data_IF_811002122172
#
_entry.id   IF_811002122172
#
_cell.length_a   1.000
_cell.length_b   1.000
_cell.length_c   1.000
_cell.angle_alpha   90.00
_cell.angle_beta   90.00
_cell.angle_gamma   90.00
#
_symmetry.space_group_name_H-M   'P 1'
#
loop_
_entity.id
_entity.type
_entity.pdbx_description
1 polymer ?
#
# COMPACT_ATOMS: atom_id res chain seq x y z
N UNK A 1 -4.80 -11.00 -13.41
CA UNK A 1 -5.24 -9.56 -12.54
C UNK A 1 -5.70 -10.12 -11.41
N UNK A 2 -5.48 -9.97 -10.22
CA UNK A 2 -6.08 -10.34 -8.86
C UNK A 2 -6.79 -9.32 -8.07
N UNK A 3 -7.92 -9.61 -8.14
CA UNK A 3 -9.00 -8.64 -7.90
C UNK A 3 -8.34 -7.91 -6.41
N UNK A 4 -9.03 -6.94 -6.38
CA UNK A 4 -8.68 -5.90 -5.01
C UNK A 4 -8.72 -6.68 -3.42
N UNK A 5 -9.64 -7.50 -3.79
CA UNK A 5 -10.30 -8.44 -2.27
C UNK A 5 -9.24 -9.43 -2.56
N UNK A 6 -8.68 -10.40 -3.58
CA UNK A 6 -7.35 -11.20 -3.41
C UNK A 6 -6.35 -10.76 -3.21
N UNK A 7 -6.13 -9.61 -3.37
CA UNK A 7 -4.67 -9.09 -3.26
C UNK A 7 -4.71 -8.42 -1.60
N UNK A 8 -6.08 -8.35 -1.17
CA UNK A 8 -5.95 -7.63 0.40
C UNK A 8 -5.81 -9.09 1.64
N UNK A 9 -6.79 -10.02 1.37
CA UNK A 9 -7.59 -10.90 2.10
C UNK A 9 -7.01 -12.43 1.59
N UNK A 10 -7.44 -12.44 -0.05
CA UNK A 10 -6.92 -14.13 -0.21
C UNK A 10 -7.07 -15.00 0.71
N UNK A 11 -6.40 -16.44 0.89
CA UNK A 11 -6.60 -17.80 1.28
C UNK A 11 -5.82 -17.36 2.49
N UNK A 12 -5.85 -15.86 3.44
CA UNK A 12 -4.68 -15.83 4.48
C UNK A 12 -5.54 -15.44 5.85
N UNK A 13 -4.75 -15.87 7.27
CA UNK A 13 -5.18 -15.71 8.61
C UNK A 13 -4.97 -14.55 8.88
N UNK A 14 -4.02 -13.86 8.64
CA UNK A 14 -3.35 -12.50 9.24
C UNK A 14 -2.97 -11.62 8.23
N UNK A 15 -3.60 -10.20 8.52
CA UNK A 15 -3.36 -9.28 7.14
C UNK A 15 -2.38 -7.97 8.08
N UNK A 16 -1.61 -7.56 7.39
CA UNK A 16 -0.88 -6.32 7.57
C UNK A 16 -1.25 -5.14 6.77
N UNK A 17 -2.11 -3.91 7.00
CA UNK A 17 -1.62 -2.94 5.92
C UNK A 17 -1.00 -1.84 6.44
N UNK A 18 -0.26 -1.53 5.23
CA UNK A 18 1.01 -0.63 5.51
C UNK A 18 0.74 0.47 4.39
N UNK A 19 0.91 2.11 4.45
CA UNK A 19 1.19 2.45 3.64
C UNK A 19 2.53 3.49 3.74
N UNK A 20 3.31 3.48 2.64
CA UNK A 20 4.58 4.17 2.45
C UNK A 20 4.09 5.27 1.39
N UNK A 21 5.13 6.30 1.45
CA UNK A 21 5.67 7.81 0.90
C UNK A 21 6.01 8.58 1.21
N UNK A 22 6.32 9.83 1.32
CA UNK A 22 6.69 11.12 1.52
C UNK A 22 5.91 12.04 1.88
N UNK A 23 5.05 12.61 2.70
CA UNK A 23 4.22 13.68 2.60
C UNK A 23 4.30 14.99 1.90
N UNK A 24 5.82 15.19 1.56
CA UNK A 24 5.58 16.63 1.02
C UNK A 24 6.20 16.88 -0.15
N UNK A 25 5.93 15.25 -0.81
CA UNK A 25 6.04 15.25 -2.19
C UNK A 25 4.65 14.31 -3.13
N UNK A 26 3.54 15.99 -3.24
CA UNK A 26 2.44 15.88 -3.89
C UNK A 26 1.71 14.18 -3.76
N UNK A 27 1.83 13.59 -5.06
CA UNK A 27 1.39 12.39 -4.83
C UNK A 27 2.14 11.15 -4.22
N UNK A 28 3.32 11.13 -4.20
CA UNK A 28 3.92 10.53 -3.27
C UNK A 28 3.30 9.95 -2.18
N UNK A 29 2.55 11.01 -1.34
CA UNK A 29 1.75 10.68 0.14
C UNK A 29 0.93 9.63 -0.19
N UNK A 30 0.43 8.99 -1.15
CA UNK A 30 -0.71 8.10 -1.58
C UNK A 30 -0.77 7.31 -0.28
N UNK A 31 0.20 6.11 -0.15
CA UNK A 31 0.06 5.27 0.86
C UNK A 31 -0.20 5.91 2.29
N UNK A 32 0.49 6.76 2.12
CA UNK A 32 0.35 7.45 3.50
C UNK A 32 -1.05 8.18 4.55
N UNK A 33 -1.47 8.58 3.02
CA UNK A 33 -3.24 8.90 2.62
C UNK A 33 -4.01 8.03 2.68
N UNK A 34 -4.12 7.05 2.14
CA UNK A 34 -4.41 5.87 2.26
C UNK A 34 -4.83 5.30 3.35
N UNK A 35 -3.61 4.78 3.93
CA UNK A 35 -3.88 4.27 5.59
C UNK A 35 -4.12 5.38 6.80
N UNK A 36 -4.18 6.69 6.67
CA UNK A 36 -4.53 7.38 7.43
C UNK A 36 -5.96 7.60 7.48
N UNK A 37 -6.42 7.63 6.67
CA UNK A 37 -7.67 7.73 6.33
C UNK A 37 -8.94 6.26 6.18
N UNK A 38 -7.73 5.35 6.33
CA UNK A 38 -8.78 4.18 6.60
C UNK A 38 -8.66 4.12 8.04
N UNK A 39 -7.43 3.77 8.30
CA UNK A 39 -7.46 3.80 10.20
C UNK A 39 -8.36 5.04 11.49
N UNK A 40 -8.70 6.09 10.51
CA UNK A 40 -9.77 6.81 11.12
C UNK A 40 -11.03 6.15 10.60
N UNK A 41 -11.23 5.81 9.96
CA UNK A 41 -12.66 5.00 9.42
C UNK A 41 -13.01 3.97 10.35
N UNK A 42 -11.66 3.17 10.32
CA UNK A 42 -12.48 1.29 10.32
C UNK A 42 -11.55 1.38 11.68
N UNK A 43 -10.67 2.23 12.35
CA UNK A 43 -10.21 1.89 13.42
C UNK A 43 -8.00 0.83 13.04
N UNK A 44 -7.77 0.66 14.20
CA UNK A 44 -6.12 -0.05 13.32
C UNK A 44 -6.24 -1.26 14.04
N UNK A 45 -7.75 -2.01 14.01
CA UNK A 45 -7.79 -3.66 13.99
C UNK A 45 -9.11 -3.54 13.66
N UNK A 46 -9.63 -3.53 12.42
CA UNK A 46 -11.11 -3.46 11.67
C UNK A 46 -11.59 -4.47 11.76
N UNK A 47 -10.83 -5.71 11.73
CA UNK A 47 -11.22 -7.67 11.79
C UNK A 47 -10.20 -8.35 12.26
N UNK A 48 -10.74 -9.54 13.45
CA UNK A 48 -9.84 -10.07 13.93
C UNK A 48 -8.55 -10.63 12.86
N UNK A 49 -7.44 -10.59 12.62
CA UNK A 49 -6.01 -11.18 11.67
C UNK A 49 -6.22 -9.73 11.39
N UNK A 50 -6.54 -8.65 11.18
CA UNK A 50 -6.43 -7.05 10.20
C UNK A 50 -5.69 -6.49 10.98
N UNK A 51 -4.43 -5.78 10.54
CA UNK A 51 -3.91 -4.45 10.94
C UNK A 51 -3.42 -3.55 9.93
N UNK A 52 -4.08 -2.49 10.54
CA UNK A 52 -4.08 -1.18 9.70
C UNK A 52 -3.13 -0.76 10.63
N UNK A 53 -1.71 -0.39 10.27
CA UNK A 53 -0.55 -0.35 10.78
C UNK A 53 -0.71 1.77 10.62
N UNK A 54 0.27 2.45 11.65
CA UNK A 54 0.19 4.10 11.42
C UNK A 54 1.03 4.23 10.15
N UNK A 55 0.48 5.40 9.50
CA UNK A 55 1.72 5.83 8.91
C UNK A 55 3.52 6.15 9.54
N UNK A 56 4.38 5.84 8.61
CA UNK A 56 5.50 5.89 9.18
C UNK A 56 6.36 6.41 8.00
N UNK A 57 7.74 7.27 8.60
CA UNK A 57 8.63 8.11 7.61
C UNK A 57 9.96 6.56 7.84
N UNK A 58 9.42 6.04 8.62
CA UNK A 58 10.67 4.67 8.80
C UNK A 58 10.00 3.55 8.11
N UNK A 59 9.37 2.83 6.88
CA UNK A 59 8.53 1.69 6.92
C UNK A 59 9.85 0.62 6.19
N UNK A 60 10.72 0.96 6.43
CA UNK A 60 11.68 -0.20 6.25
C UNK A 60 12.19 -1.35 7.60
N UNK A 61 11.62 -0.52 9.18
CA UNK A 61 12.10 -1.07 10.24
C UNK A 61 10.42 -1.58 10.45
N UNK A 62 9.45 -1.62 10.07
CA UNK A 62 8.09 -1.94 10.15
C UNK A 62 8.10 -3.24 9.25
N UNK A 63 8.48 -3.02 7.55
CA UNK A 63 8.68 -4.16 7.07
C UNK A 63 9.48 -5.75 7.50
N UNK A 64 11.09 -5.50 7.99
CA UNK A 64 11.90 -6.03 8.50
C UNK A 64 10.94 -6.43 9.63
N UNK A 65 10.52 -6.42 10.19
CA UNK A 65 9.60 -6.58 11.41
C UNK A 65 8.76 -7.43 11.40
N UNK A 66 7.30 -7.37 10.30
CA UNK A 66 6.86 -8.28 9.68
C UNK A 66 7.37 -9.67 8.32
N UNK A 67 8.33 -9.29 8.18
CA UNK A 67 8.86 -10.33 7.22
C UNK A 67 8.95 -11.36 7.68
N UNK A 68 9.34 -11.55 9.29
CA UNK A 68 9.50 -13.06 10.08
C UNK A 68 8.09 -13.56 10.29
N UNK A 69 7.23 -12.37 10.38
CA UNK A 69 5.95 -13.41 10.48
C UNK A 69 5.14 -14.52 9.46
N UNK A 70 3.86 -14.90 9.80
CA UNK A 70 3.38 -15.91 8.78
C UNK A 70 2.21 -15.10 7.93
N UNK A 71 1.76 -13.48 8.14
CA UNK A 71 0.90 -12.71 7.47
C UNK A 71 1.41 -12.54 6.24
N UNK A 72 -0.09 -11.57 5.82
CA UNK A 72 -0.04 -10.91 4.54
C UNK A 72 0.43 -9.73 4.41
N UNK A 73 1.46 -9.52 3.59
CA UNK A 73 1.96 -7.90 3.49
C UNK A 73 1.46 -6.94 2.90
N UNK A 74 -0.01 -5.74 2.74
CA UNK A 74 -0.06 -5.39 1.90
C UNK A 74 0.23 -3.86 1.86
N UNK A 75 0.85 -3.34 0.64
CA UNK A 75 1.78 -2.12 0.80
C UNK A 75 0.77 -0.99 0.17
N UNK A 76 0.31 0.34 0.36
CA UNK A 76 0.06 1.15 -0.50
C UNK A 76 1.03 2.26 -0.59
N UNK A 77 1.69 2.15 -1.83
CA UNK A 77 2.34 3.65 -2.78
C UNK A 77 1.78 4.12 -3.53
N UNK A 78 2.81 5.16 -4.35
CA UNK A 78 2.18 5.70 -5.63
C UNK A 78 3.31 4.64 -6.06
N UNK A 79 3.13 4.43 -7.49
CA UNK A 79 4.09 3.31 -7.95
C UNK A 79 3.72 3.89 -9.53
N UNK A 80 5.33 4.02 -9.92
CA UNK A 80 5.32 4.22 -11.40
C UNK A 80 5.16 3.30 -12.74
N UNK A 81 4.25 3.32 -13.15
CA UNK A 81 3.81 2.11 -13.81
C UNK A 81 3.51 1.88 -15.45
N UNK A 82 4.53 3.19 -15.91
CA UNK A 82 4.14 3.52 -16.92
C UNK A 82 2.38 3.49 -17.73
N UNK A 83 1.84 4.01 -16.87
CA UNK A 83 0.36 4.18 -17.31
C UNK A 83 0.01 5.35 -17.28
N UNK A 84 -1.29 5.53 -17.54
CA UNK A 84 -1.71 7.17 -17.12
C UNK A 84 -2.22 7.51 -16.13
N UNK A 85 -1.79 8.29 -15.20
CA UNK A 85 -1.91 9.10 -14.07
C UNK A 85 -3.18 8.63 -13.15
N UNK A 86 -3.55 8.29 -12.21
CA UNK A 86 -4.49 7.92 -11.02
C UNK A 86 -5.21 6.35 -11.61
N UNK A 87 -3.88 5.90 -12.70
CA UNK A 87 -4.52 4.11 -12.44
C UNK A 87 -3.63 3.86 -11.21
N UNK A 88 -5.13 2.84 -10.97
CA UNK A 88 -4.90 1.84 -10.08
C UNK A 88 -4.03 0.46 -10.24
N UNK A 89 -3.23 -0.04 -9.80
CA UNK A 89 -2.34 -1.26 -10.17
C UNK A 89 -2.12 -2.10 -9.33
N UNK A 90 -2.26 -3.42 -9.35
CA UNK A 90 -2.47 -4.72 -7.89
C UNK A 90 -1.39 -5.66 -8.82
N UNK A 91 -0.45 -6.19 -7.35
CA UNK A 91 0.22 -7.52 -8.24
C UNK A 91 1.31 -7.43 -6.47
N UNK A 92 2.06 -8.43 -7.06
CA UNK A 92 2.96 -9.31 -6.17
C UNK A 92 4.18 -8.11 -6.23
N UNK A 93 4.89 -7.97 -5.24
CA UNK A 93 5.98 -7.41 -5.11
C UNK A 93 6.95 -8.14 -5.95
N UNK A 94 7.07 -9.04 -5.95
CA UNK A 94 8.03 -10.21 -6.89
C UNK A 94 7.74 -9.93 -8.67
N UNK A 95 6.89 -9.77 -8.84
CA UNK A 95 6.18 -9.43 -10.07
C UNK A 95 6.75 -7.85 -10.48
N UNK A 96 6.68 -6.85 -9.68
CA UNK A 96 7.36 -5.90 -9.63
C UNK A 96 8.53 -5.68 -10.28
N UNK A 97 8.82 -4.95 -10.94
CA UNK A 97 10.15 -4.43 -11.89
C UNK A 97 11.15 -3.48 -10.97
N UNK A 98 12.24 -3.50 -10.86
CA UNK A 98 12.93 -1.79 -10.32
C UNK A 98 12.42 -0.90 -11.00
N UNK A 99 12.12 0.20 -10.30
CA UNK A 99 11.77 1.02 -10.63
C UNK A 99 10.00 1.57 -10.40
N UNK A 100 9.15 0.39 -10.73
CA UNK A 100 7.77 0.74 -10.34
C UNK A 100 7.90 1.80 -9.34
N UNK A 101 8.58 1.68 -8.36
CA UNK A 101 8.57 2.17 -6.54
C UNK A 101 9.36 3.73 -7.43
N UNK A 102 8.49 4.87 -7.41
CA UNK A 102 9.01 6.32 -7.94
C UNK A 102 9.25 6.95 -7.39
N UNK A 103 9.35 6.96 -6.27
CA UNK A 103 9.97 7.70 -4.88
C UNK A 103 10.72 7.01 -3.82
N UNK A 104 11.37 5.68 -4.26
CA UNK A 104 12.14 4.89 -3.50
C UNK A 104 12.21 5.18 -2.34
N UNK A 105 11.30 5.09 -1.09
CA UNK A 105 11.49 4.97 0.39
C UNK A 105 11.76 3.52 0.93
N UNK A 106 11.31 2.54 0.09
CA UNK A 106 12.18 1.32 0.36
C UNK A 106 13.77 1.15 0.26
N UNK A 107 14.08 0.87 0.98
CA UNK A 107 15.78 0.90 0.52
C UNK A 107 15.63 -0.65 0.16
N UNK A 108 16.48 -0.81 -1.07
CA UNK A 108 16.94 -1.90 -1.62
C UNK A 108 17.13 -3.25 -0.44
N UNK A 109 18.05 -2.88 0.36
CA UNK A 109 18.20 -3.84 1.49
C UNK A 109 16.91 -4.56 1.77
N UNK A 110 16.06 -4.10 1.65
CA UNK A 110 14.69 -4.30 2.60
C UNK A 110 13.82 -5.05 1.49
N UNK A 111 14.00 -4.70 0.71
CA UNK A 111 13.64 -5.69 -0.30
C UNK A 111 13.46 -6.94 -0.77
N UNK A 112 14.91 -7.81 -0.61
CA UNK A 112 15.14 -9.22 0.07
C UNK A 112 14.91 -9.71 1.00
N UNK A 113 14.54 -9.65 2.49
CA UNK A 113 13.90 -9.46 3.08
C UNK A 113 12.37 -9.78 2.89
N UNK A 114 11.83 -8.80 2.42
CA UNK A 114 10.31 -8.54 1.87
C UNK A 114 9.99 -9.67 0.85
N UNK A 115 10.92 -9.74 0.16
CA UNK A 115 11.08 -11.14 -1.54
C UNK A 115 11.16 -12.20 -0.49
N UNK A 116 11.77 -13.03 0.32
CA UNK A 116 11.74 -13.86 1.20
C UNK A 116 10.40 -14.33 1.96
N UNK A 117 9.19 -13.58 1.52
CA UNK A 117 8.23 -13.99 2.60
C UNK A 117 6.71 -14.91 1.81
N UNK A 118 7.53 -15.80 0.80
CA UNK A 118 6.98 -16.47 -0.29
C UNK A 118 5.79 -16.10 -0.77
N UNK A 119 6.11 -14.87 -1.43
CA UNK A 119 4.59 -13.96 -2.36
C UNK A 119 3.55 -13.46 -1.35
N UNK A 120 3.71 -13.38 -0.02
CA UNK A 120 3.04 -13.00 0.50
C UNK A 120 2.83 -11.24 0.55
N UNK A 121 3.49 -10.83 -0.14
CA UNK A 121 3.58 -9.40 -0.26
C UNK A 121 2.82 -9.03 -1.23
N UNK A 122 1.78 -8.28 -1.49
CA UNK A 122 0.95 -7.27 -2.22
C UNK A 122 1.28 -5.72 -2.35
N UNK A 123 0.91 -5.47 -3.21
CA UNK A 123 1.46 -3.81 -3.97
C UNK A 123 0.09 -3.83 -4.70
N UNK A 124 0.00 -2.28 -3.84
CA UNK A 124 -1.54 -2.11 -4.44
C UNK A 124 -1.18 -0.29 -4.44
N UNK A 125 -1.33 0.18 -5.84
CA UNK A 125 -0.45 1.39 -6.31
C UNK A 125 -1.21 2.19 -6.69
N UNK A 126 -1.22 3.63 -7.29
CA UNK A 126 -1.49 4.50 -8.02
C UNK A 126 -0.46 5.28 -9.05
N UNK A 127 -1.18 4.88 -10.12
CA UNK A 127 0.29 6.20 -11.01
C UNK A 127 0.35 7.04 -10.32
N UNK A 128 1.40 8.06 -10.24
CA UNK A 128 1.36 9.23 -10.03
C UNK A 128 1.38 10.09 -11.00
N UNK A 129 1.09 11.25 -10.88
CA UNK A 129 0.90 12.09 -12.20
C UNK A 129 2.39 13.33 -11.65
N UNK A 130 2.07 14.07 -10.36
CA UNK A 130 3.78 15.06 -9.63
C UNK A 130 4.20 14.01 -8.44
N UNK A 131 5.45 14.55 -8.49
CA UNK A 131 6.36 13.76 -7.03
C UNK A 131 7.40 14.74 -6.72
N UNK A 132 6.92 15.97 -7.04
CA UNK A 132 7.86 17.33 -6.75
C UNK A 132 7.25 17.62 -5.16
N UNK A 133 8.13 18.53 -4.79
CA UNK A 133 8.15 18.79 -3.57
C UNK A 133 6.82 19.37 -3.60
N UNK A 134 6.12 19.21 -2.77
CA UNK A 134 4.47 19.88 -2.55
C UNK A 134 3.65 19.47 -1.49
N UNK A 135 2.41 19.74 -1.04
CA UNK A 135 1.61 19.41 -0.58
C UNK A 135 0.51 18.75 -1.66
N UNK A 136 0.05 17.80 -1.30
CA UNK A 136 -1.57 17.49 -1.48
C UNK A 136 -1.40 16.27 -3.01
N UNK A 137 -2.34 15.25 -2.86
CA UNK A 137 -2.78 14.70 -4.09
C UNK A 137 -3.15 15.59 -5.57
N UNK A 138 -2.48 15.39 -6.61
CA UNK A 138 -3.59 15.26 -8.18
C UNK A 138 -4.77 14.95 -7.97
N UNK A 139 -5.36 15.64 -8.82
CA UNK A 139 -6.83 15.44 -9.15
C UNK A 139 -7.14 13.80 -9.36
N UNK A 140 -6.28 13.57 -10.43
CA UNK A 140 -6.56 11.80 -10.80
C UNK A 140 -6.04 11.30 -9.68
N UNK A 141 -5.06 11.33 -8.76
CA UNK A 141 -4.84 10.29 -7.55
C UNK A 141 -5.34 10.34 -6.50
N UNK A 142 -5.91 11.86 -6.04
CA UNK A 142 -6.85 12.26 -5.43
C UNK A 142 -8.33 11.12 -5.26
N UNK A 143 -8.58 11.14 -6.54
CA UNK A 143 -9.64 10.63 -7.10
C UNK A 143 -9.65 8.93 -7.21
N UNK A 144 -8.52 8.50 -7.62
CA UNK A 144 -8.19 6.69 -6.93
C UNK A 144 -8.26 6.80 -5.80
N UNK A 145 -7.08 7.60 -4.75
CA UNK A 145 -6.99 7.48 -3.35
C UNK A 145 -8.46 7.12 -3.08
N UNK A 146 -9.90 8.07 -2.96
CA UNK A 146 -10.76 7.84 -2.63
C UNK A 146 -11.62 6.93 -2.90
N UNK A 147 -11.57 6.13 -4.28
CA UNK A 147 -11.85 4.94 -4.64
C UNK A 147 -11.21 3.68 -3.94
N UNK A 148 -10.00 4.03 -3.54
CA UNK A 148 -8.77 2.79 -3.11
C UNK A 148 -10.07 2.31 -1.59
N UNK A 149 -10.01 3.95 -0.82
CA UNK A 149 -10.43 3.66 0.69
C UNK A 149 -11.79 3.38 0.60
N UNK A 150 -12.81 3.32 0.22
CA UNK A 150 -14.05 3.65 -0.26
C UNK A 150 -14.20 1.73 -0.50
N UNK A 151 -13.45 1.15 -1.56
CA UNK A 151 -13.95 0.07 -1.99
C UNK A 151 -13.01 -1.13 -0.76
N UNK A 152 -12.15 -0.58 -0.13
CA UNK A 152 -11.26 -1.37 1.25
C UNK A 152 -12.42 -1.40 2.54
N UNK A 153 -12.93 -0.23 2.35
CA UNK A 153 -13.65 0.08 3.91
C UNK A 153 -14.86 -0.81 3.44
N UNK A 154 -15.95 -1.35 2.32
CA UNK A 154 -16.51 -2.08 1.88
C UNK A 154 -15.71 -3.68 1.88
N UNK A 155 -15.21 -3.84 1.87
CA UNK A 155 -14.32 -5.15 1.69
C UNK A 155 -14.24 -5.46 3.08
N UNK A 156 -14.12 -4.92 4.12
CA UNK A 156 -13.82 -4.67 5.51
C UNK A 156 -15.20 -5.06 6.25
N UNK A 157 -16.32 -4.32 5.75
CA UNK A 157 -17.29 -4.04 6.35
C UNK A 157 -18.28 -5.44 5.56
N UNK A 158 -18.03 -5.85 4.53
CA UNK A 158 -19.02 -7.15 4.51
C UNK A 158 -17.91 -8.54 4.89
N UNK A 159 -16.87 -8.41 5.76
CA UNK A 159 -16.72 -9.44 6.58
C UNK A 159 -16.80 -9.17 7.68
N UNK A 160 -17.62 -8.47 8.33
CA UNK A 160 -17.78 -7.93 9.76
C UNK A 160 -19.08 -8.76 10.57
#
# INVERSE_FOLDING_TARGET
>A
MDSLSDSIFGEVKEVHIVGIGNPIKQDDALGIEVVSKLRRILGPNPLPGVRIHPPTLTPERLLVRLSSGKGRIVLFDAIEAAKPPGTIVCGRLEDMKFGYFATHNIPLRVLPSVRNLDGNVRVIGVQPAEVDVGEGLSCQVKASCEKLIAAVVSLVEARR
#
